data_IF_605102378042
#
_entry.id   IF_605102378042
#
_cell.length_a   1.000
_cell.length_b   1.000
_cell.length_c   1.000
_cell.angle_alpha   90.00
_cell.angle_beta   90.00
_cell.angle_gamma   90.00
#
_symmetry.space_group_name_H-M   'P 1'
#
loop_
_entity.id
_entity.type
_entity.pdbx_description
1 polymer ?
#
# COMPACT_ATOMS: atom_id res chain seq x y z
N UNK A 1 -21.66 14.39 20.67
CA UNK A 1 -22.94 13.80 19.87
C UNK A 1 -23.57 12.87 20.99
N UNK A 2 -24.67 13.44 22.05
CA UNK A 2 -25.32 12.80 22.72
C UNK A 2 -26.31 11.97 22.72
N UNK A 3 -26.35 10.57 21.70
CA UNK A 3 -27.49 10.06 21.56
C UNK A 3 -27.23 8.52 21.83
N UNK A 4 -26.07 8.26 22.62
CA UNK A 4 -25.06 7.21 23.25
C UNK A 4 -26.14 6.75 24.15
N UNK A 5 -26.89 7.30 25.07
CA UNK A 5 -27.65 7.17 26.61
C UNK A 5 -28.94 6.01 26.16
N UNK A 6 -29.67 5.95 25.22
CA UNK A 6 -30.31 4.87 25.02
C UNK A 6 -30.05 3.47 24.28
N UNK A 7 -29.77 2.25 25.37
CA UNK A 7 -29.37 1.05 24.88
C UNK A 7 -30.65 0.86 23.49
N UNK A 8 -30.23 0.75 22.68
CA UNK A 8 -30.57 0.68 21.07
C UNK A 8 -31.43 -1.06 21.24
N UNK A 9 -30.63 -1.85 22.01
CA UNK A 9 -31.20 -2.72 22.32
C UNK A 9 -32.67 -3.24 22.62
N UNK A 10 -32.74 -2.19 23.73
CA UNK A 10 -34.02 -2.88 24.47
C UNK A 10 -35.30 -3.07 23.54
N UNK A 11 -36.23 -3.22 23.34
CA UNK A 11 -36.89 -4.28 22.80
C UNK A 11 -36.95 -4.88 21.85
N UNK A 12 -35.93 -5.43 21.53
CA UNK A 12 -35.74 -6.13 20.18
C UNK A 12 -35.66 -7.48 20.66
N UNK A 13 -36.31 -8.40 20.01
CA UNK A 13 -36.37 -9.77 20.45
C UNK A 13 -34.82 -10.43 20.26
N UNK A 14 -34.71 -12.07 20.73
CA UNK A 14 -33.28 -12.06 20.94
C UNK A 14 -32.82 -12.70 20.01
N UNK A 15 -33.29 -13.47 19.27
CA UNK A 15 -32.93 -13.57 17.76
C UNK A 15 -32.39 -12.41 17.09
N UNK A 16 -33.41 -11.36 17.28
CA UNK A 16 -32.56 -9.81 16.72
C UNK A 16 -31.23 -9.77 17.28
N UNK A 17 -30.85 -9.95 18.52
CA UNK A 17 -29.84 -9.56 19.47
C UNK A 17 -29.06 -10.30 18.83
N UNK A 18 -28.88 -12.16 18.68
CA UNK A 18 -28.04 -12.92 18.33
C UNK A 18 -28.00 -12.50 16.65
N UNK A 19 -28.47 -11.92 15.91
CA UNK A 19 -27.92 -11.48 15.06
C UNK A 19 -27.13 -10.67 15.02
N UNK A 20 -27.61 -9.68 15.65
CA UNK A 20 -27.11 -8.15 15.48
C UNK A 20 -25.36 -8.79 16.21
N UNK A 21 -25.14 -9.26 17.26
CA UNK A 21 -23.94 -10.17 17.77
C UNK A 21 -23.39 -10.41 16.33
N UNK A 22 -24.03 -11.50 16.04
CA UNK A 22 -23.26 -12.49 14.71
C UNK A 22 -22.68 -11.17 14.11
N UNK A 23 -23.64 -10.21 13.30
CA UNK A 23 -22.80 -9.09 12.74
C UNK A 23 -21.53 -8.35 12.95
N UNK A 24 -21.85 -7.95 14.51
CA UNK A 24 -20.97 -7.49 14.85
C UNK A 24 -19.45 -7.91 14.99
N UNK A 25 -19.16 -9.44 15.20
CA UNK A 25 -18.07 -10.00 14.97
C UNK A 25 -18.21 -10.27 13.29
N UNK A 26 -18.61 -10.70 12.87
CA UNK A 26 -18.45 -10.60 11.16
C UNK A 26 -17.28 -9.33 10.47
N UNK A 27 -18.12 -8.08 11.07
CA UNK A 27 -17.74 -6.77 10.73
C UNK A 27 -16.41 -6.51 11.78
N UNK A 28 -16.07 -7.12 12.54
CA UNK A 28 -14.81 -6.97 12.97
C UNK A 28 -13.96 -8.00 12.85
N UNK A 29 -14.24 -9.03 11.92
CA UNK A 29 -13.29 -9.82 11.45
C UNK A 29 -13.18 -8.88 10.17
N UNK A 30 -14.18 -8.99 9.33
CA UNK A 30 -13.63 -8.22 8.35
C UNK A 30 -12.89 -6.59 8.01
N UNK A 31 -13.04 -5.91 9.37
CA UNK A 31 -12.41 -4.61 9.18
C UNK A 31 -10.76 -5.32 9.77
N UNK A 32 -10.44 -6.02 10.69
CA UNK A 32 -9.27 -6.79 10.78
C UNK A 32 -8.68 -7.49 9.50
N UNK A 33 -9.33 -8.15 8.66
CA UNK A 33 -9.03 -8.89 7.35
C UNK A 33 -8.36 -7.48 6.19
N UNK A 34 -9.28 -6.72 6.29
CA UNK A 34 -9.09 -5.16 5.66
C UNK A 34 -7.94 -4.40 5.81
N UNK A 35 -7.69 -4.46 7.05
CA UNK A 35 -6.55 -3.43 7.54
C UNK A 35 -5.73 -4.50 6.92
N UNK A 36 -5.49 -5.36 7.46
CA UNK A 36 -4.24 -6.63 6.88
C UNK A 36 -3.75 -6.02 5.96
N UNK A 37 -4.82 -6.05 4.39
CA UNK A 37 -4.87 -6.30 3.14
C UNK A 37 -4.35 -4.97 2.83
N UNK A 38 -4.83 -3.47 3.33
CA UNK A 38 -3.97 -2.30 3.44
C UNK A 38 -2.81 -2.53 3.42
N UNK A 39 -2.23 -2.96 5.02
CA UNK A 39 -0.89 -2.90 5.25
C UNK A 39 -0.15 -3.41 4.21
N UNK A 40 -0.72 -4.83 3.31
CA UNK A 40 0.43 -5.67 2.29
C UNK A 40 0.06 -4.93 1.26
N UNK A 41 -1.13 -4.22 0.96
CA UNK A 41 -0.61 -2.89 -0.35
C UNK A 41 0.20 -1.80 -0.22
N UNK A 42 0.35 -1.14 1.20
CA UNK A 42 1.15 0.10 1.43
C UNK A 42 2.76 -0.12 1.08
N UNK A 43 3.18 -1.79 1.78
CA UNK A 43 4.27 -3.00 1.65
C UNK A 43 4.67 -2.85 0.19
N UNK A 44 3.55 -3.45 -0.64
CA UNK A 44 4.11 -3.68 -2.12
C UNK A 44 4.44 -2.04 -2.70
N UNK A 45 3.53 -1.25 -2.90
CA UNK A 45 3.47 0.15 -3.20
C UNK A 45 5.29 0.55 -2.85
N UNK A 46 5.48 0.74 -1.54
CA UNK A 46 6.40 1.25 -0.81
C UNK A 46 8.33 0.26 -1.57
N UNK A 47 7.47 -1.07 -1.66
CA UNK A 47 8.60 -1.69 -2.26
C UNK A 47 8.94 -1.25 -3.98
N UNK A 48 7.57 -0.99 -4.81
CA UNK A 48 7.77 -0.76 -6.09
C UNK A 48 8.42 -0.10 -6.07
N UNK A 49 7.90 1.75 -5.58
CA UNK A 49 8.44 2.90 -5.64
C UNK A 49 10.03 3.09 -5.42
N UNK A 50 10.98 1.80 -4.27
CA UNK A 50 12.00 1.94 -4.30
C UNK A 50 12.53 1.23 -5.32
N UNK A 51 12.33 0.39 -6.23
CA UNK A 51 12.94 -0.36 -7.31
C UNK A 51 12.24 0.54 -8.65
N UNK A 52 11.74 0.80 -8.60
CA UNK A 52 11.49 2.35 -9.65
C UNK A 52 12.67 3.59 -9.50
N UNK A 53 12.75 3.57 -8.26
CA UNK A 53 13.80 4.89 -8.14
C UNK A 53 15.38 3.92 -8.25
N UNK A 54 15.13 3.00 -8.25
CA UNK A 54 16.74 2.51 -8.68
C UNK A 54 16.90 1.82 -9.71
N UNK A 55 15.83 1.65 -10.42
CA UNK A 55 15.97 1.74 -12.05
C UNK A 55 16.45 2.61 -12.40
N UNK A 56 15.64 3.98 -12.38
CA UNK A 56 15.99 5.17 -13.08
C UNK A 56 17.89 5.38 -13.04
N UNK A 57 17.70 5.70 -11.35
CA UNK A 57 19.18 5.81 -10.89
C UNK A 57 20.42 5.07 -11.64
N UNK A 58 19.55 3.46 -11.82
CA UNK A 58 20.73 2.16 -12.38
C UNK A 58 20.83 3.20 -14.49
N UNK A 59 19.71 3.34 -14.91
CA UNK A 59 19.73 4.07 -15.86
C UNK A 59 20.45 5.20 -16.54
N UNK A 60 20.11 5.92 -15.63
CA UNK A 60 21.40 7.22 -15.42
C UNK A 60 22.75 7.23 -15.52
N UNK A 61 23.16 6.45 -14.49
CA UNK A 61 24.44 5.76 -14.81
C UNK A 61 24.84 4.86 -15.70
N UNK A 62 24.01 4.33 -16.61
CA UNK A 62 24.74 3.85 -17.55
C UNK A 62 24.71 4.59 -18.35
N UNK A 63 23.94 5.71 -18.61
CA UNK A 63 23.63 6.94 -19.18
C UNK A 63 25.28 7.77 -19.33
N UNK A 64 25.67 7.71 -18.67
CA UNK A 64 26.97 8.69 -17.98
C UNK A 64 27.55 8.11 -18.62
N UNK A 65 27.86 6.58 -18.27
CA UNK A 65 28.82 5.52 -18.79
C UNK A 65 29.35 5.50 -20.55
N UNK A 66 27.98 5.22 -20.79
CA UNK A 66 27.68 5.20 -22.17
C UNK A 66 28.35 6.42 -22.98
N UNK A 67 27.87 7.79 -22.34
CA UNK A 67 28.25 8.65 -22.94
C UNK A 67 29.81 9.55 -23.13
N UNK A 68 30.20 9.32 -21.74
CA UNK A 68 31.82 9.28 -21.22
C UNK A 68 32.40 8.05 -22.30
N UNK A 69 32.01 7.08 -22.55
CA UNK A 69 32.64 6.31 -23.54
C UNK A 69 32.85 6.59 -24.94
N UNK A 70 32.10 6.93 -25.16
CA UNK A 70 31.72 7.55 -26.78
C UNK A 70 32.56 8.78 -27.18
N UNK A 71 32.34 9.86 -25.59
CA UNK A 71 33.70 10.93 -26.09
C UNK A 71 35.08 10.40 -25.84
N UNK A 72 35.58 9.43 -25.15
CA UNK A 72 37.04 9.22 -24.97
C UNK A 72 36.92 8.54 -26.80
N UNK A 73 36.20 7.71 -27.11
CA UNK A 73 36.30 7.40 -28.45
C UNK A 73 36.40 8.34 -29.35
N UNK A 74 35.98 9.82 -29.47
CA UNK A 74 36.00 10.46 -30.51
C UNK A 74 37.15 11.38 -30.09
N UNK A 75 37.97 11.67 -28.78
CA UNK A 75 38.85 12.28 -28.53
C UNK A 75 40.05 11.41 -29.02
N UNK A 76 40.05 9.82 -29.17
CA UNK A 76 40.84 8.94 -30.12
C UNK A 76 40.66 9.25 -31.16
N UNK A 77 39.89 9.39 -31.75
CA UNK A 77 39.69 9.32 -33.67
C UNK A 77 40.52 10.73 -34.05
N UNK A 78 40.59 12.12 -33.18
CA UNK A 78 41.02 13.36 -33.80
C UNK A 78 42.31 13.10 -33.17
N UNK A 79 42.89 12.36 -32.98
CA UNK A 79 44.71 12.36 -32.29
C UNK A 79 45.34 11.54 -33.93
#
# INVERSE_FOLDING_TARGET
>A
MSWAEEDWTVGLSGRVLQKVKELQVHQDRLSRENKQKQLQLDNIQTSLEKQTVKVQADMFVYGYHLYGAVLHKIDQYDK
#
